data_IF_654934431592
#
_entry.id   IF_654934431592
#
_cell.length_a   1.000
_cell.length_b   1.000
_cell.length_c   1.000
_cell.angle_alpha   90.00
_cell.angle_beta   90.00
_cell.angle_gamma   90.00
#
_symmetry.space_group_name_H-M   'P 1'
#
loop_
_entity.id
_entity.type
_entity.pdbx_description
1 polymer ?
#
# COMPACT_ATOMS: atom_id res chain seq x y z
N UNK A 1 4.46 6.52 10.37
CA UNK A 1 3.50 5.61 10.59
C UNK A 1 3.20 5.43 8.89
N UNK A 2 2.75 4.21 8.79
CA UNK A 2 1.94 4.28 7.21
C UNK A 2 0.76 3.55 7.90
N UNK A 3 -0.41 4.41 7.09
CA UNK A 3 -1.87 3.84 7.09
C UNK A 3 -2.17 3.36 6.44
N UNK A 4 -3.10 1.99 6.88
CA UNK A 4 -2.90 1.26 5.87
C UNK A 4 -4.48 0.12 6.05
N UNK A 5 -5.02 -0.46 4.99
CA UNK A 5 -4.99 -0.18 3.81
C UNK A 5 -5.99 0.48 3.23
N UNK A 6 -5.59 1.85 2.38
CA UNK A 6 -6.49 3.11 1.86
C UNK A 6 -7.04 2.31 0.74
N UNK A 7 -8.58 2.75 0.41
CA UNK A 7 -9.36 3.57 1.07
C UNK A 7 -10.17 2.65 2.21
N UNK A 8 -9.64 1.29 2.02
CA UNK A 8 -10.75 0.19 3.30
C UNK A 8 -10.54 -0.73 2.73
N UNK A 9 -9.75 -2.01 3.38
CA UNK A 9 -9.99 -3.22 3.68
C UNK A 9 -10.71 -4.21 4.52
N UNK A 10 -11.72 -3.23 4.70
CA UNK A 10 -12.33 -3.85 6.12
C UNK A 10 -13.78 -4.40 5.78
N UNK A 11 -14.14 -4.36 4.56
CA UNK A 11 -15.22 -5.09 3.83
C UNK A 11 -15.16 -5.85 3.47
N UNK A 12 -13.81 -6.08 2.63
CA UNK A 12 -13.27 -7.22 1.08
C UNK A 12 -12.95 -8.47 2.10
N UNK A 13 -14.89 -9.08 1.62
CA UNK A 13 -14.58 -10.53 2.17
C UNK A 13 -13.85 -11.49 0.87
N UNK A 14 -13.00 -12.03 1.06
CA UNK A 14 -12.08 -12.80 -0.18
C UNK A 14 -12.99 -14.52 -0.09
N UNK A 15 -12.81 -14.46 -0.60
CA UNK A 15 -13.17 -16.55 -0.99
C UNK A 15 -12.10 -17.18 -1.60
N UNK A 16 -11.32 -17.57 -0.71
CA UNK A 16 -9.90 -17.64 -0.42
C UNK A 16 -9.22 -18.41 -1.69
N UNK A 17 -9.44 -19.02 -2.80
CA UNK A 17 -8.90 -19.36 -3.41
C UNK A 17 -7.85 -18.66 -4.63
N UNK A 18 -8.39 -17.43 -5.39
CA UNK A 18 -8.11 -17.27 -6.72
C UNK A 18 -7.95 -15.81 -6.86
N UNK A 19 -9.15 -15.14 -6.48
CA UNK A 19 -9.70 -13.79 -6.56
C UNK A 19 -9.51 -12.33 -6.62
N UNK A 20 -9.49 -11.33 -7.16
CA UNK A 20 -9.57 -10.06 -6.06
C UNK A 20 -10.51 -9.69 -5.57
N UNK A 21 -10.41 -9.82 -3.93
CA UNK A 21 -11.08 -9.04 -3.37
C UNK A 21 -12.39 -8.23 -3.67
N UNK A 22 -13.57 -7.96 -4.11
CA UNK A 22 -14.26 -6.76 -4.49
C UNK A 22 -15.50 -6.44 -3.30
N UNK A 23 -15.34 -5.22 -3.12
CA UNK A 23 -16.43 -4.53 -1.82
C UNK A 23 -17.32 -4.16 -3.09
N UNK A 24 -18.87 -4.80 -2.56
CA UNK A 24 -20.41 -3.94 -3.33
C UNK A 24 -20.95 -3.30 -2.31
N UNK A 25 -20.25 -2.15 -2.05
CA UNK A 25 -20.95 -1.44 -1.31
C UNK A 25 -21.15 0.09 -1.92
N UNK A 26 -22.20 0.79 -1.87
CA UNK A 26 -22.74 1.76 -2.15
C UNK A 26 -21.44 2.86 -1.91
N UNK A 27 -21.42 3.93 -3.12
CA UNK A 27 -20.35 5.15 -2.71
C UNK A 27 -21.14 6.02 -1.15
N UNK A 28 -22.17 5.85 -0.53
CA UNK A 28 -22.78 6.84 0.37
C UNK A 28 -22.04 5.57 1.07
N UNK A 29 -22.04 3.84 1.62
CA UNK A 29 -21.63 3.60 2.73
C UNK A 29 -20.29 3.69 2.81
N UNK A 30 -19.43 4.04 1.49
CA UNK A 30 -18.30 3.66 1.41
C UNK A 30 -17.47 4.97 2.26
N UNK A 31 -18.45 6.23 1.73
CA UNK A 31 -18.15 7.76 2.72
C UNK A 31 -17.90 7.59 3.73
N UNK A 32 -19.23 7.13 3.88
CA UNK A 32 -19.67 7.22 5.70
C UNK A 32 -19.05 6.25 6.86
N UNK A 33 -18.59 4.87 6.06
CA UNK A 33 -17.67 3.94 6.98
C UNK A 33 -16.30 3.64 6.40
N UNK A 34 -15.89 2.93 5.25
CA UNK A 34 -14.94 2.60 4.79
C UNK A 34 -13.82 3.92 4.65
N UNK A 35 -14.13 5.28 4.55
CA UNK A 35 -13.00 6.24 3.84
C UNK A 35 -12.93 7.38 5.20
N UNK A 36 -13.95 7.43 6.48
CA UNK A 36 -14.16 8.06 7.38
C UNK A 36 -12.66 7.85 8.20
N UNK A 37 -12.44 7.03 8.19
CA UNK A 37 -10.86 6.59 9.56
C UNK A 37 -9.71 7.30 8.81
N UNK A 38 -10.01 7.32 7.56
CA UNK A 38 -8.30 7.63 6.44
C UNK A 38 -8.47 9.24 6.18
N UNK A 39 -9.88 9.58 6.54
CA UNK A 39 -10.27 11.18 6.21
C UNK A 39 -9.76 12.04 7.64
N UNK A 40 -9.91 11.13 8.87
CA UNK A 40 -9.15 11.97 10.19
C UNK A 40 -7.74 11.52 10.38
N UNK A 41 -7.04 10.94 9.36
CA UNK A 41 -5.91 10.16 9.23
C UNK A 41 -4.97 10.73 7.94
N UNK A 42 -5.76 11.92 7.40
CA UNK A 42 -5.05 12.10 6.26
C UNK A 42 -3.68 13.02 6.18
N UNK A 43 -3.49 13.23 7.29
CA UNK A 43 -1.78 14.41 7.78
C UNK A 43 -1.19 12.85 7.91
N UNK A 44 -0.97 11.80 7.94
CA UNK A 44 -0.01 11.22 8.10
C UNK A 44 0.83 10.98 6.80
N UNK A 45 2.18 10.70 7.15
CA UNK A 45 3.39 11.03 5.77
C UNK A 45 2.81 10.11 4.79
N UNK A 46 2.35 8.94 5.41
CA UNK A 46 2.87 7.47 4.26
C UNK A 46 1.28 7.10 4.52
N UNK A 47 0.62 6.04 3.43
CA UNK A 47 -0.51 5.56 3.26
C UNK A 47 -0.48 4.20 2.23
N UNK A 48 -0.67 2.91 2.03
CA UNK A 48 -0.55 2.01 1.72
C UNK A 48 -1.91 1.73 1.12
N UNK A 49 -2.00 1.53 -0.46
CA UNK A 49 -2.94 1.04 -1.20
C UNK A 49 -3.75 -0.42 -0.41
N UNK A 50 -4.66 -0.63 -1.09
CA UNK A 50 -5.55 -2.08 -1.01
C UNK A 50 -5.65 -2.55 -2.63
N UNK A 51 -5.23 -3.69 -2.53
CA UNK A 51 -5.92 -4.74 -3.34
C UNK A 51 -7.08 -5.33 -3.56
N UNK A 52 -8.13 -4.13 -3.54
CA UNK A 52 -9.34 -4.23 -3.51
C UNK A 52 -9.93 -3.46 -5.32
N UNK A 53 -10.96 -4.06 -5.15
CA UNK A 53 -12.06 -3.79 -6.36
C UNK A 53 -13.10 -3.05 -5.51
N UNK A 54 -13.26 -1.70 -5.88
CA UNK A 54 -15.02 -1.18 -4.93
C UNK A 54 -15.57 -0.92 -6.09
N UNK A 55 -16.69 -2.08 -6.80
CA UNK A 55 -17.47 -1.73 -7.63
C UNK A 55 -18.11 -0.52 -7.77
N UNK A 56 -18.52 0.12 -7.09
CA UNK A 56 -19.21 1.52 -7.45
C UNK A 56 -18.41 2.90 -7.72
N UNK A 57 -16.72 2.11 -7.75
CA UNK A 57 -15.77 3.44 -8.28
C UNK A 57 -15.29 2.92 -9.38
N UNK A 58 -14.64 1.68 -9.47
CA UNK A 58 -14.18 1.09 -10.54
C UNK A 58 -14.15 -0.25 -10.62
N UNK A 59 -15.01 -0.95 -10.91
CA UNK A 59 -15.15 -2.39 -11.01
C UNK A 59 -14.12 -2.86 -12.19
N UNK A 60 -12.86 -2.62 -12.23
CA UNK A 60 -12.02 -3.10 -13.51
C UNK A 60 -10.83 -3.09 -12.56
N UNK A 61 -10.64 -2.36 -12.06
CA UNK A 61 -9.16 -2.29 -11.45
C UNK A 61 -9.07 -2.43 -9.94
N UNK A 62 -8.60 -2.80 -9.11
CA UNK A 62 -7.96 -2.98 -7.61
C UNK A 62 -7.64 -1.24 -7.57
N UNK A 63 -7.93 -0.93 -6.22
CA UNK A 63 -7.39 0.85 -6.05
C UNK A 63 -6.42 1.07 -5.85
N UNK A 64 -5.51 -0.06 -5.69
CA UNK A 64 -3.74 -0.16 -5.95
C UNK A 64 -3.27 0.17 -7.44
N UNK A 65 -4.12 0.17 -8.76
CA UNK A 65 -3.97 -0.12 -9.99
C UNK A 65 -5.05 0.67 -10.73
N UNK A 66 -6.06 1.37 -9.91
CA UNK A 66 -6.92 2.43 -10.46
C UNK A 66 -6.71 3.53 -10.37
N UNK A 67 -6.49 4.64 -11.21
CA UNK A 67 -6.29 6.13 -11.28
C UNK A 67 -7.69 6.63 -10.70
N UNK A 68 -8.37 6.20 -11.04
CA UNK A 68 -10.04 6.75 -10.21
C UNK A 68 -10.19 6.93 -8.93
N UNK A 69 -9.79 5.40 -8.49
CA UNK A 69 -9.64 5.61 -6.85
C UNK A 69 -8.34 6.22 -6.56
N UNK A 70 -7.44 6.48 -7.25
CA UNK A 70 -6.00 7.42 -6.12
C UNK A 70 -6.99 8.75 -6.74
N UNK A 71 -7.00 8.73 -7.60
CA UNK A 71 -7.45 10.98 -8.03
C UNK A 71 -8.58 11.12 -7.35
N UNK A 72 -9.50 10.21 -7.47
CA UNK A 72 -10.89 11.02 -6.92
C UNK A 72 -11.46 10.34 -5.16
N UNK A 73 -10.52 9.55 -4.93
CA UNK A 73 -10.98 8.94 -3.84
C UNK A 73 -10.03 9.33 -2.61
N UNK A 74 -8.55 8.91 -3.07
CA UNK A 74 -7.39 9.02 -1.76
C UNK A 74 -6.76 10.41 -2.08
N UNK A 75 -6.83 10.98 -2.97
CA UNK A 75 -6.11 12.35 -3.34
C UNK A 75 -7.40 13.45 -3.17
N UNK A 76 -8.86 13.23 -3.58
CA UNK A 76 -9.91 14.14 -3.59
C UNK A 76 -10.70 13.68 -2.27
N UNK A 77 -11.35 13.04 -2.36
CA UNK A 77 -12.37 13.03 -1.24
C UNK A 77 -11.70 12.19 0.28
N UNK A 78 -10.92 11.56 0.39
CA UNK A 78 -10.37 11.83 1.42
C UNK A 78 -8.51 12.78 1.60
N UNK A 79 -8.63 13.24 0.99
CA UNK A 79 -7.42 14.69 0.71
C UNK A 79 -6.21 14.35 1.74
N UNK A 80 -5.74 13.05 0.95
CA UNK A 80 -4.37 12.57 1.86
C UNK A 80 -3.64 12.93 0.53
N UNK A 81 -2.13 13.93 0.82
CA UNK A 81 -1.26 14.47 0.12
C UNK A 81 -0.14 13.58 0.36
N UNK A 82 0.28 12.82 1.40
CA UNK A 82 1.11 11.49 2.01
C UNK A 82 1.59 11.43 0.78
N UNK A 83 3.08 10.30 0.82
CA UNK A 83 3.79 9.52 0.40
C UNK A 83 3.02 8.29 0.19
N UNK A 84 2.04 7.40 -1.16
CA UNK A 84 1.50 6.69 -1.26
C UNK A 84 2.19 5.27 -1.95
N UNK A 85 2.00 4.50 -0.88
CA UNK A 85 2.95 3.32 -2.08
C UNK A 85 1.55 2.43 -1.86
N UNK A 86 1.95 1.19 -2.67
CA UNK A 86 1.45 -0.06 -3.22
C UNK A 86 1.75 -0.72 -1.99
N UNK A 87 0.13 -1.97 -1.81
CA UNK A 87 0.72 -2.93 -1.04
C UNK A 87 1.56 -3.88 -1.63
N UNK A 88 1.87 -5.10 -1.45
CA UNK A 88 3.01 -5.96 -1.94
C UNK A 88 2.48 -6.41 -2.98
N UNK A 89 3.25 -6.16 -4.19
CA UNK A 89 3.32 -6.88 -5.48
C UNK A 89 3.17 -8.48 -5.98
N UNK A 90 3.41 -9.28 -5.40
CA UNK A 90 4.03 -10.45 -4.75
C UNK A 90 2.25 -10.91 -4.36
N UNK A 91 1.69 -10.28 -4.05
CA UNK A 91 0.74 -10.85 -3.73
C UNK A 91 -0.50 -11.23 -4.86
N UNK A 92 -1.27 -12.67 -5.24
CA UNK A 92 -1.59 -12.85 -5.85
C UNK A 92 -3.18 -11.89 -6.63
N UNK A 93 -3.03 -11.14 -5.76
CA UNK A 93 -4.07 -10.20 -6.46
C UNK A 93 -3.84 -9.46 -7.45
N UNK A 94 -2.92 -8.93 -7.64
CA UNK A 94 -2.78 -8.13 -9.12
C UNK A 94 -2.16 -9.23 -10.05
N UNK A 95 -3.34 -9.45 -11.55
CA UNK A 95 -2.56 -10.13 -12.53
C UNK A 95 -1.33 -9.45 -13.30
N UNK A 96 -0.78 -10.11 -13.98
CA UNK A 96 0.08 -9.94 -15.04
C UNK A 96 1.47 -10.06 -14.18
N UNK A 97 2.60 -9.83 -14.83
CA UNK A 97 4.01 -10.05 -14.44
C UNK A 97 4.20 -8.59 -13.74
N UNK A 98 5.75 -8.65 -12.88
CA UNK A 98 6.42 -7.62 -12.30
C UNK A 98 6.26 -6.52 -12.85
N UNK A 99 7.08 -6.48 -13.86
CA UNK A 99 7.55 -5.37 -14.73
C UNK A 99 6.22 -4.80 -15.48
N UNK A 100 4.82 -5.21 -15.44
CA UNK A 100 3.84 -4.76 -15.76
C UNK A 100 2.96 -4.17 -14.61
N UNK A 101 2.82 -4.80 -13.65
CA UNK A 101 2.24 -4.21 -12.20
C UNK A 101 2.93 -3.07 -11.99
N UNK A 102 4.37 -3.21 -12.04
CA UNK A 102 5.01 -1.47 -11.26
C UNK A 102 4.69 -0.20 -12.31
N UNK A 103 4.55 -0.95 -13.53
CA UNK A 103 3.72 0.25 -14.66
C UNK A 103 2.71 0.61 -14.71
N UNK A 104 1.86 -0.35 -14.54
CA UNK A 104 0.39 -0.20 -13.30
C UNK A 104 0.25 0.87 -12.19
N UNK A 105 0.53 0.46 -11.46
CA UNK A 105 0.81 1.08 -9.95
C UNK A 105 1.22 2.45 -10.35
N UNK A 106 1.99 2.72 -10.78
CA UNK A 106 2.73 4.60 -10.78
C UNK A 106 1.53 5.07 -11.91
N UNK A 107 1.45 4.55 -12.58
CA UNK A 107 0.55 4.77 -13.71
C UNK A 107 -0.61 5.25 -12.92
N UNK A 108 -1.38 4.65 -12.14
CA UNK A 108 -2.88 5.05 -11.11
C UNK A 108 -2.13 5.80 -10.19
N UNK A 109 -0.90 6.07 -10.20
CA UNK A 109 -0.68 7.46 -9.42
C UNK A 109 -0.20 7.29 -7.60
N UNK A 110 0.34 6.08 -7.53
CA UNK A 110 1.23 5.78 -6.53
C UNK A 110 2.50 6.10 -6.74
N UNK A 111 2.94 6.56 -5.12
CA UNK A 111 5.00 6.91 -5.61
C UNK A 111 5.85 6.08 -5.42
N UNK A 112 5.15 4.69 -4.86
CA UNK A 112 6.17 3.69 -4.95
C UNK A 112 5.73 2.29 -4.88
N UNK A 113 6.42 1.34 -5.39
CA UNK A 113 5.55 -0.24 -5.47
C UNK A 113 6.57 -0.67 -4.37
N UNK A 114 5.81 -1.59 -4.12
CA UNK A 114 6.01 -2.26 -2.79
C UNK A 114 6.57 -4.11 -3.24
N UNK A 115 7.55 -4.53 -3.05
CA UNK A 115 7.86 -6.33 -3.35
C UNK A 115 8.40 -6.33 -1.87
N UNK A 116 7.87 -7.30 -1.16
CA UNK A 116 8.24 -8.36 -0.03
C UNK A 116 8.99 -9.88 -0.08
N UNK A 117 8.80 -10.16 -1.39
CA UNK A 117 9.24 -11.80 -1.42
C UNK A 117 10.73 -12.09 -1.11
N UNK A 118 11.23 -10.67 -1.85
CA UNK A 118 12.72 -11.11 -2.03
C UNK A 118 13.73 -11.78 -3.33
N UNK A 119 12.41 -12.18 -4.23
CA UNK A 119 13.27 -12.86 -5.39
C UNK A 119 13.60 -11.69 -6.32
N UNK A 120 15.28 -11.89 -6.70
CA UNK A 120 15.84 -11.13 -7.18
C UNK A 120 15.58 -10.94 -8.89
N UNK A 121 15.05 -11.65 -9.68
CA UNK A 121 14.45 -11.46 -10.74
C UNK A 121 12.95 -10.55 -10.72
N UNK A 122 12.59 -11.38 -10.16
CA UNK A 122 11.04 -10.60 -10.19
C UNK A 122 11.56 -8.82 -9.50
N UNK A 123 12.58 -8.91 -8.49
CA UNK A 123 13.09 -7.36 -8.33
C UNK A 123 13.25 -6.67 -9.28
N UNK A 124 14.33 -6.98 -10.26
CA UNK A 124 14.63 -6.81 -11.84
C UNK A 124 13.56 -6.14 -12.58
N UNK A 125 12.33 -7.24 -12.84
CA UNK A 125 11.53 -6.97 -13.50
C UNK A 125 10.91 -5.60 -13.18
N UNK A 126 10.38 -5.17 -11.78
CA UNK A 126 9.91 -4.39 -10.99
C UNK A 126 11.37 -3.09 -11.14
N UNK A 127 12.25 -3.17 -11.19
CA UNK A 127 12.68 -1.97 -11.50
C UNK A 127 13.06 -1.43 -12.99
N UNK A 128 12.59 -2.49 -13.69
CA UNK A 128 13.00 -1.92 -14.97
C UNK A 128 11.68 -1.59 -15.73
N UNK A 129 11.31 -0.73 -14.76
CA UNK A 129 10.08 0.16 -15.27
C UNK A 129 9.33 1.03 -14.09
N UNK A 130 10.02 0.89 -12.93
CA UNK A 130 9.95 1.99 -11.93
C UNK A 130 11.26 3.12 -12.43
N UNK A 131 11.33 4.68 -12.06
CA UNK A 131 12.58 5.34 -11.79
C UNK A 131 12.64 5.82 -10.26
N UNK A 132 13.94 6.42 -10.44
CA UNK A 132 13.84 7.37 -8.76
C UNK A 132 12.55 8.30 -8.94
N UNK A 133 12.69 8.49 -7.46
CA UNK A 133 11.36 9.45 -6.89
C UNK A 133 12.01 11.31 -7.44
N UNK A 134 11.01 11.92 -8.11
CA UNK A 134 11.54 12.76 -8.34
C UNK A 134 9.78 13.81 -8.34
N UNK A 135 10.29 15.01 -8.67
CA UNK A 135 9.06 16.45 -8.38
C UNK A 135 8.16 15.88 -7.01
N UNK A 136 6.86 15.70 -7.06
CA UNK A 136 6.55 15.61 -5.59
C UNK A 136 6.23 14.47 -5.28
N UNK A 137 6.43 13.17 -5.80
CA UNK A 137 6.75 12.06 -5.24
C UNK A 137 8.21 12.21 -4.47
N UNK A 138 9.16 12.85 -4.52
CA UNK A 138 9.92 13.33 -4.08
C UNK A 138 10.35 13.79 -3.08
N UNK A 139 9.26 15.20 -2.92
CA UNK A 139 8.96 15.66 -1.90
C UNK A 139 8.17 14.89 -0.93
N UNK A 140 7.38 14.06 -1.41
CA UNK A 140 6.37 13.28 -0.21
C UNK A 140 7.27 12.87 0.69
N UNK A 141 7.94 11.79 -0.08
CA UNK A 141 9.02 11.08 0.29
C UNK A 141 10.17 11.41 1.42
N UNK A 142 10.56 12.77 1.31
CA UNK A 142 11.37 14.08 1.84
C UNK A 142 10.46 14.04 3.00
N UNK A 143 9.46 14.71 3.13
CA UNK A 143 8.33 14.75 4.26
C UNK A 143 8.17 13.51 5.02
N UNK A 144 7.52 12.62 4.44
CA UNK A 144 7.84 11.23 5.32
C UNK A 144 8.86 11.09 6.19
N UNK A 145 10.17 11.29 5.50
CA UNK A 145 11.41 11.07 6.33
C UNK A 145 11.36 11.71 7.59
N UNK A 146 11.03 13.31 7.61
CA UNK A 146 11.09 14.09 8.77
C UNK A 146 10.03 13.16 10.24
N UNK A 147 9.51 12.64 9.50
CA UNK A 147 9.04 11.82 10.67
C UNK A 147 9.76 10.52 11.56
N UNK A 148 11.03 10.28 11.27
CA UNK A 148 11.38 9.53 11.64
C UNK A 148 12.83 10.24 12.71
N UNK A 149 12.27 10.59 13.72
CA UNK A 149 12.91 10.85 14.50
C UNK A 149 14.02 10.02 15.61
N UNK A 150 13.63 9.20 16.11
CA UNK A 150 14.83 8.23 16.88
C UNK A 150 14.25 7.10 15.64
N UNK A 151 15.82 6.65 15.35
CA UNK A 151 16.41 5.72 14.45
C UNK A 151 16.86 4.75 16.11
N UNK A 152 16.38 3.39 15.54
CA UNK A 152 16.33 2.18 16.28
C UNK A 152 18.18 2.50 16.62
N UNK A 153 18.99 1.84 17.67
CA UNK A 153 20.13 1.83 17.69
C UNK A 153 19.98 0.70 18.57
N UNK A 154 19.27 -0.18 18.74
CA UNK A 154 19.06 -1.85 19.16
C UNK A 154 20.22 -2.32 18.56
N UNK A 155 21.51 -3.14 18.86
CA UNK A 155 22.29 -4.22 18.49
C UNK A 155 21.36 -5.45 18.20
N UNK A 156 21.68 -5.50 16.85
CA UNK A 156 20.96 -6.77 16.25
C UNK A 156 20.72 -7.90 16.59
N UNK A 157 22.29 -8.51 17.36
CA UNK A 157 22.93 -9.68 17.73
C UNK A 157 22.04 -9.73 18.79
N UNK A 158 22.09 -8.54 19.89
CA UNK A 158 21.35 -8.39 21.56
C UNK A 158 20.05 -8.93 21.33
N UNK A 159 19.16 -8.27 20.43
CA UNK A 159 18.38 -8.35 20.17
C UNK A 159 17.35 -9.71 19.51
N UNK A 160 18.54 -9.87 18.63
CA UNK A 160 18.20 -11.99 18.36
C UNK A 160 18.64 -12.98 19.69
N UNK A 161 19.88 -12.85 20.31
CA UNK A 161 19.75 -13.37 21.47
C UNK A 161 18.88 -12.97 22.45
N UNK A 162 18.28 -12.22 22.97
CA UNK A 162 16.73 -12.31 23.90
C UNK A 162 15.91 -12.56 23.03
N UNK A 163 15.64 -12.18 21.84
CA UNK A 163 14.31 -13.19 20.82
C UNK A 163 14.64 -14.95 21.16
N UNK A 164 15.74 -15.24 20.91
CA UNK A 164 15.99 -16.73 21.27
C UNK A 164 15.60 -16.86 22.82
N UNK A 165 15.60 -16.47 23.73
CA UNK A 165 15.31 -16.73 25.04
C UNK A 165 13.98 -17.16 25.08
N UNK A 166 13.25 -15.88 24.42
CA UNK A 166 11.42 -15.93 24.65
C UNK A 166 11.45 -17.61 24.08
N UNK A 167 11.88 -18.06 23.03
CA UNK A 167 11.74 -19.37 22.47
C UNK A 167 12.16 -20.68 23.17
N UNK A 168 13.30 -20.54 22.80
CA UNK A 168 13.89 -21.36 24.40
C UNK A 168 13.30 -21.96 25.66
N UNK A 169 12.43 -21.06 26.23
CA UNK A 169 11.38 -21.11 27.26
C UNK A 169 10.32 -21.63 26.90
N UNK A 170 9.75 -22.41 26.13
CA UNK A 170 8.49 -22.39 25.15
C UNK A 170 8.74 -24.22 25.13
N UNK A 171 9.99 -24.32 24.59
CA UNK A 171 10.26 -25.92 24.24
C UNK A 171 10.74 -26.71 25.56
#
# INVERSE_FOLDING_TARGET
PVMKHIPGHGRAFADTHFELPTVDASMSDLQRHDFAPFRELNYLPMAMTAHVVYSAIDPKNPATTSGKVIDEIIRGEIGFDGLLMSDDTSMKALSGDFPTKAAAILAAGCDLVLHCNGVFEEMVGIASRTTGLEGTSLQRAQRALTYIKNRDRADEAEIRAEFATYFDAVA
#
